data_IF_995359193717
#
_entry.id   IF_995359193717
#
_cell.length_a   1.000
_cell.length_b   1.000
_cell.length_c   1.000
_cell.angle_alpha   90.00
_cell.angle_beta   90.00
_cell.angle_gamma   90.00
#
_symmetry.space_group_name_H-M   'P 1'
#
loop_
_entity.id
_entity.type
_entity.pdbx_description
1 polymer ?
#
# COMPACT_ATOMS: atom_id res chain seq x y z
N UNK A 1 25.02 -2.84 12.44
CA UNK A 1 24.58 -3.25 11.24
C UNK A 1 24.94 -3.55 10.37
N UNK A 2 25.22 -5.14 9.47
CA UNK A 2 25.57 -5.45 8.78
C UNK A 2 25.75 -5.10 7.32
N UNK A 3 26.87 -4.98 6.83
CA UNK A 3 27.78 -4.65 5.75
C UNK A 3 26.85 -4.53 4.25
N UNK A 4 26.26 -6.04 4.31
CA UNK A 4 25.39 -6.56 3.21
C UNK A 4 24.02 -5.68 2.88
N UNK A 5 23.34 -5.32 4.00
CA UNK A 5 22.54 -4.69 4.40
C UNK A 5 22.69 -3.39 3.70
N UNK A 6 23.49 -2.43 3.72
CA UNK A 6 24.22 -1.04 3.24
C UNK A 6 24.51 -1.19 1.30
N UNK A 7 25.27 -2.45 1.43
CA UNK A 7 25.38 -3.05 0.05
C UNK A 7 23.93 -3.15 -0.94
N UNK A 8 22.81 -3.86 -0.32
CA UNK A 8 22.07 -4.47 -1.52
C UNK A 8 21.16 -3.64 -0.62
N UNK A 9 20.67 -2.63 -0.01
CA UNK A 9 19.13 -2.12 0.71
C UNK A 9 18.73 -1.47 -0.14
N UNK A 10 19.52 -0.42 -1.06
CA UNK A 10 19.47 0.35 -1.96
C UNK A 10 18.18 -0.29 -3.22
N UNK A 11 19.42 -1.48 -3.78
CA UNK A 11 18.82 -2.34 -5.20
C UNK A 11 17.74 -2.81 -4.60
N UNK A 12 17.07 -3.59 -2.79
CA UNK A 12 16.37 -4.19 -2.94
C UNK A 12 14.60 -2.99 -2.18
N UNK A 13 15.09 -1.68 -2.06
CA UNK A 13 14.07 -0.71 -1.87
C UNK A 13 13.34 -0.68 -3.32
N UNK A 14 14.17 -0.33 -4.34
CA UNK A 14 14.34 -0.07 -6.10
C UNK A 14 13.08 -1.37 -5.93
N UNK A 15 13.16 -3.12 -5.73
CA UNK A 15 12.75 -3.85 -6.77
C UNK A 15 11.30 -3.61 -5.80
N UNK A 16 11.07 -3.61 -4.51
CA UNK A 16 9.97 -3.67 -4.18
C UNK A 16 9.25 -1.91 -4.52
N UNK A 17 9.77 -1.28 -4.63
CA UNK A 17 8.80 0.19 -5.10
C UNK A 17 8.60 -0.08 -6.39
N UNK A 18 8.82 -0.88 -7.44
CA UNK A 18 8.79 -1.27 -8.62
C UNK A 18 7.82 -2.55 -8.78
N UNK A 19 7.25 -3.23 -7.90
CA UNK A 19 6.79 -4.23 -7.36
C UNK A 19 5.68 -3.74 -6.71
N UNK A 20 5.25 -2.68 -6.24
CA UNK A 20 4.88 -1.86 -6.03
C UNK A 20 4.04 -1.09 -6.69
N UNK A 21 4.61 -0.32 -7.45
CA UNK A 21 4.29 0.40 -8.41
C UNK A 21 3.46 -0.60 -9.28
N UNK A 22 4.20 -1.99 -10.24
CA UNK A 22 3.65 -2.53 -11.28
C UNK A 22 1.83 -2.90 -10.50
N UNK A 23 1.85 -3.56 -9.76
CA UNK A 23 0.58 -3.45 -8.95
C UNK A 23 -0.60 -2.89 -9.14
N UNK A 24 -0.13 -1.19 -9.06
CA UNK A 24 -0.63 -0.05 -8.67
C UNK A 24 -1.41 0.71 -10.36
N UNK A 25 -0.14 0.24 -11.64
CA UNK A 25 -0.12 0.39 -12.65
C UNK A 25 -1.43 -0.16 -13.45
N UNK A 26 -1.47 -1.42 -12.85
CA UNK A 26 -2.69 -2.39 -13.38
C UNK A 26 -4.21 -1.80 -13.25
N UNK A 27 -4.20 -1.06 -12.02
CA UNK A 27 -5.06 -0.42 -11.40
C UNK A 27 -5.69 0.57 -12.28
N UNK A 28 -4.39 1.19 -12.99
CA UNK A 28 -4.55 2.19 -13.17
C UNK A 28 -4.33 3.70 -12.93
N UNK A 29 -3.48 2.97 -11.93
CA UNK A 29 -2.71 4.64 -11.83
C UNK A 29 -1.13 4.49 -12.36
N UNK A 30 -1.16 5.43 -13.02
CA UNK A 30 0.55 6.11 -13.94
C UNK A 30 1.35 6.05 -12.89
N UNK A 31 2.84 5.22 -13.35
CA UNK A 31 3.68 6.00 -12.32
C UNK A 31 4.87 4.79 -12.91
N UNK A 32 5.72 5.13 -12.11
CA UNK A 32 6.98 4.36 -12.33
C UNK A 32 7.37 2.36 -12.13
N UNK A 33 8.03 1.70 -13.20
CA UNK A 33 7.77 0.53 -12.79
C UNK A 33 7.02 0.39 -14.52
N UNK A 34 7.12 -1.44 -14.36
CA UNK A 34 6.13 -1.87 -15.52
C UNK A 34 4.87 -2.36 -14.63
N UNK A 35 3.74 -2.79 -15.77
CA UNK A 35 2.28 -3.05 -15.58
C UNK A 35 2.49 -4.83 -14.83
N UNK A 36 1.86 -4.91 -14.12
CA UNK A 36 1.39 -6.29 -13.52
C UNK A 36 0.32 -6.96 -14.74
N UNK A 37 0.56 -7.88 -15.06
CA UNK A 37 -0.30 -8.70 -16.33
C UNK A 37 -1.29 -9.59 -15.73
N UNK A 38 -0.90 -10.04 -14.30
CA UNK A 38 -1.64 -10.87 -13.32
C UNK A 38 -3.19 -10.61 -12.63
N UNK A 39 -3.98 -10.74 -12.26
CA UNK A 39 -5.02 -11.11 -11.54
C UNK A 39 -4.44 -9.78 -10.05
N UNK A 40 -4.79 -9.05 -9.99
CA UNK A 40 -4.84 -8.33 -8.49
C UNK A 40 -5.62 -8.30 -7.10
N UNK A 41 -4.89 -8.56 -6.36
CA UNK A 41 -6.02 -8.38 -4.79
C UNK A 41 -5.39 -7.07 -4.25
N UNK A 42 -6.16 -6.09 -4.08
CA UNK A 42 -6.30 -4.98 -4.26
C UNK A 42 -5.84 -4.64 -2.66
N UNK A 43 -6.40 -5.13 -1.50
CA UNK A 43 -6.21 -5.33 -0.05
C UNK A 43 -4.55 -5.34 0.36
N UNK A 44 -4.07 -6.66 -0.45
CA UNK A 44 -3.04 -7.26 -0.31
C UNK A 44 -1.89 -6.42 -0.94
N UNK A 45 -2.20 -5.58 -1.69
CA UNK A 45 -1.66 -4.22 -2.91
C UNK A 45 -1.29 -2.86 -2.16
N UNK A 46 -2.54 -2.83 -1.55
CA UNK A 46 -2.65 -1.36 -0.02
C UNK A 46 -1.26 -2.02 0.91
N UNK A 47 -1.14 -3.23 1.68
CA UNK A 47 -0.61 -3.63 2.35
C UNK A 47 1.15 -3.76 1.53
N UNK A 48 1.57 -4.04 0.79
CA UNK A 48 2.73 -4.64 0.15
C UNK A 48 3.05 -2.64 -0.34
N UNK A 49 1.86 -1.86 -0.57
CA UNK A 49 2.12 -0.40 -0.42
C UNK A 49 3.36 0.53 0.43
N UNK A 50 1.96 0.05 1.51
CA UNK A 50 2.36 1.03 3.04
C UNK A 50 3.66 0.97 3.10
N UNK A 51 5.00 0.08 3.15
CA UNK A 51 6.35 0.70 3.74
C UNK A 51 6.98 1.62 2.55
N UNK A 52 6.87 1.33 1.33
CA UNK A 52 6.84 2.19 0.06
C UNK A 52 6.59 3.54 0.07
N UNK A 53 5.42 3.69 0.58
CA UNK A 53 4.69 4.82 0.35
C UNK A 53 5.18 6.08 1.53
N UNK A 54 5.47 5.13 2.24
CA UNK A 54 6.35 6.50 3.69
C UNK A 54 7.66 6.92 2.95
N UNK A 55 7.91 6.35 1.77
CA UNK A 55 9.17 6.92 1.45
C UNK A 55 9.10 7.20 -0.39
N UNK A 56 8.01 7.29 -0.92
CA UNK A 56 7.89 7.53 -2.18
C UNK A 56 6.45 8.38 -2.75
N UNK A 57 6.60 9.65 -1.84
CA UNK A 57 4.88 10.49 -1.57
C UNK A 57 4.24 10.41 -2.80
N UNK A 58 4.48 9.94 -4.36
CA UNK A 58 3.74 9.49 -5.55
C UNK A 58 3.32 9.07 -5.42
N UNK A 59 3.85 7.57 -5.04
CA UNK A 59 2.75 6.47 -4.83
C UNK A 59 2.28 6.24 -4.15
N UNK A 60 2.38 7.40 -2.44
CA UNK A 60 1.47 7.89 -1.48
C UNK A 60 0.32 8.43 -2.20
N UNK A 61 0.33 9.56 -2.94
CA UNK A 61 -0.78 10.58 -3.25
C UNK A 61 -1.45 10.25 -4.15
N UNK A 62 -0.69 9.03 -5.36
CA UNK A 62 -1.71 8.08 -6.23
C UNK A 62 -2.99 7.50 -5.66
N UNK A 63 -2.18 6.43 -4.74
CA UNK A 63 -2.98 5.26 -3.95
C UNK A 63 -3.84 6.24 -3.14
N UNK A 64 -3.52 7.38 -2.65
CA UNK A 64 -4.84 7.98 -2.03
C UNK A 64 -5.77 8.84 -2.90
N UNK A 65 -5.47 8.84 -3.86
CA UNK A 65 -6.01 9.80 -5.17
C UNK A 65 -6.77 8.53 -5.86
N UNK A 66 -6.61 7.75 -5.94
CA UNK A 66 -7.22 6.28 -6.14
C UNK A 66 -8.50 5.77 -6.02
N UNK A 67 -7.90 5.54 -4.29
CA UNK A 67 -8.77 5.20 -3.55
C UNK A 67 -10.18 6.47 -3.28
N UNK A 68 -9.73 7.67 -2.78
CA UNK A 68 -10.93 8.38 -3.18
C UNK A 68 -11.96 8.27 -4.17
N UNK A 69 -11.92 7.44 -5.45
CA UNK A 69 -12.65 7.30 -6.04
C UNK A 69 -13.46 5.99 -6.56
N UNK A 70 -12.49 4.93 -6.01
CA UNK A 70 -12.07 3.90 -6.14
C UNK A 70 -12.62 3.06 -4.52
N UNK A 71 -12.92 3.26 -3.40
CA UNK A 71 -12.96 2.79 -1.58
C UNK A 71 -14.05 1.65 -1.90
N UNK A 72 -15.29 1.95 -2.87
CA UNK A 72 -16.26 0.88 -2.77
C UNK A 72 -15.75 -0.83 -2.66
N UNK A 73 -14.91 -0.45 -3.32
CA UNK A 73 -14.18 -1.63 -4.33
C UNK A 73 -13.40 -2.82 -3.55
N UNK A 74 -12.69 -1.94 -2.15
CA UNK A 74 -11.61 -2.47 -1.23
C UNK A 74 -13.10 -2.96 -0.26
N UNK A 75 -12.63 -4.09 -0.02
CA UNK A 75 -13.27 -4.83 1.00
C UNK A 75 -12.20 -4.82 2.15
N UNK A 76 -12.84 -3.56 3.05
CA UNK A 76 -12.44 -2.78 4.54
C UNK A 76 -12.55 -4.18 5.50
N UNK A 77 -13.49 -4.98 6.15
CA UNK A 77 -13.05 -6.44 6.74
C UNK A 77 -12.06 -7.41 6.70
N UNK A 78 -11.71 -7.63 5.37
CA UNK A 78 -10.56 -8.43 4.72
C UNK A 78 -9.62 -7.57 5.05
N UNK A 79 -8.98 -6.09 4.30
CA UNK A 79 -7.93 -5.28 4.52
C UNK A 79 -8.05 -4.91 6.56
N UNK A 80 -9.22 -4.92 7.50
CA UNK A 80 -8.73 -4.87 9.09
C UNK A 80 -7.87 -6.19 9.47
N UNK A 81 -8.81 -7.22 8.94
CA UNK A 81 -7.89 -8.94 8.82
C UNK A 81 -6.93 -9.19 8.83
N UNK A 82 -6.42 -8.64 7.49
CA UNK A 82 -4.97 -8.76 6.96
C UNK A 82 -4.10 -7.75 7.77
N UNK A 83 -4.56 -6.44 7.82
CA UNK A 83 -3.65 -6.01 9.32
C UNK A 83 -3.18 -6.55 10.41
N UNK A 84 -4.14 -6.55 11.05
CA UNK A 84 -4.11 -7.48 12.46
C UNK A 84 -3.73 -8.90 12.33
N UNK A 85 -3.35 -9.17 10.98
CA UNK A 85 -2.27 -10.64 11.13
C UNK A 85 -1.17 -10.23 10.87
N UNK A 86 -0.57 -8.98 10.09
CA UNK A 86 0.50 -8.96 9.58
C UNK A 86 1.07 -8.08 11.04
N UNK A 87 2.28 -7.63 10.86
CA UNK A 87 3.23 -7.00 11.69
C UNK A 87 2.93 -5.59 11.94
N UNK A 88 1.71 -5.26 12.78
CA UNK A 88 1.28 -3.70 13.44
C UNK A 88 2.21 -2.57 13.08
N UNK A 89 3.42 -3.19 13.51
CA UNK A 89 4.38 -1.96 13.66
C UNK A 89 4.52 -1.04 12.34
N UNK A 90 4.67 -1.76 11.69
CA UNK A 90 5.25 -1.21 9.63
C UNK A 90 4.15 -0.60 9.76
N UNK A 91 2.49 -1.29 9.94
CA UNK A 91 1.29 -0.84 8.88
C UNK A 91 0.63 -0.27 9.43
N UNK A 92 0.50 -0.16 10.48
CA UNK A 92 -0.61 0.88 11.04
C UNK A 92 -0.34 1.99 11.64
N UNK A 93 0.86 2.63 11.25
CA UNK A 93 1.16 4.38 10.89
C UNK A 93 0.55 4.93 9.65
N UNK A 94 0.84 4.11 8.39
CA UNK A 94 0.41 4.32 6.85
C UNK A 94 -0.91 4.08 6.64
N UNK A 95 -1.01 2.65 7.25
CA UNK A 95 -2.55 2.90 7.13
C UNK A 95 -3.34 3.54 8.30
N UNK A 96 -3.31 3.60 9.09
CA UNK A 96 -3.88 4.53 10.15
C UNK A 96 -3.84 6.14 9.32
N UNK A 97 -2.88 6.67 8.45
CA UNK A 97 -2.68 7.32 7.40
C UNK A 97 -4.04 8.06 6.63
N UNK A 98 -3.56 6.97 6.26
CA UNK A 98 -5.00 7.07 5.02
C UNK A 98 -6.55 6.64 5.38
N UNK A 99 -6.63 6.21 6.34
CA UNK A 99 -7.47 6.07 7.21
C UNK A 99 -8.24 7.52 8.01
N UNK A 100 -7.11 7.63 8.69
CA UNK A 100 -7.53 9.86 8.77
C UNK A 100 -7.25 10.70 7.78
N UNK A 101 -6.81 10.43 6.79
CA UNK A 101 -6.97 11.45 5.46
C UNK A 101 -8.49 11.29 4.95
N UNK A 102 -9.03 10.61 5.24
CA UNK A 102 -10.83 10.29 4.43
C UNK A 102 -11.18 9.48 3.39
N UNK A 103 -10.39 8.69 2.51
CA UNK A 103 -10.82 7.85 1.48
C UNK A 103 -11.88 6.45 2.15
N UNK A 104 -11.55 6.60 3.38
CA UNK A 104 -12.00 4.98 4.19
C UNK A 104 -12.93 5.58 5.21
N UNK A 105 -14.34 6.11 4.24
CA UNK A 105 -15.65 6.03 5.68
C UNK A 105 -15.77 4.94 5.71
N UNK A 106 -15.96 3.85 5.09
CA UNK A 106 -16.52 2.54 5.25
C UNK A 106 -15.42 1.96 6.06
N UNK A 107 -14.51 2.05 6.15
CA UNK A 107 -13.71 1.21 7.07
C UNK A 107 -12.67 2.03 8.77
N UNK A 108 -13.52 2.89 8.94
CA UNK A 108 -13.15 3.79 10.44
C UNK A 108 -14.95 2.88 10.95
N UNK A 109 -15.87 2.23 10.50
CA UNK A 109 -16.80 1.73 11.15
C UNK A 109 -16.36 0.19 11.47
N UNK A 110 -15.34 -0.38 10.97
CA UNK A 110 -14.88 -2.25 11.15
C UNK A 110 -14.03 -1.63 12.11
N UNK A 111 -12.57 -1.02 12.28
CA UNK A 111 -11.54 -0.73 12.97
C UNK A 111 -12.05 -0.26 14.53
N UNK A 112 -13.02 -0.01 15.06
CA UNK A 112 -13.82 0.60 15.74
C UNK A 112 -14.60 -0.71 16.82
N UNK A 113 -14.71 -1.85 16.59
CA UNK A 113 -14.74 -3.32 16.66
C UNK A 113 -13.53 -3.81 17.20
#
# INVERSE_FOLDING_TARGET
>A
MKPLLKKYGHKWLQVIQNVSWAQWNRLGLMGTGGSNQYSIDIEASLLLAAPVMAWDGRLWEGIYSWLERYETIVNGERLANLIRRGDEGTLAPVLGGLIKAGPFKTLTSVLKT
#
